data_IF_090134324157
#
_entry.id   IF_090134324157
#
_cell.length_a   1.000
_cell.length_b   1.000
_cell.length_c   1.000
_cell.angle_alpha   90.00
_cell.angle_beta   90.00
_cell.angle_gamma   90.00
#
_symmetry.space_group_name_H-M   'P 1'
#
loop_
_entity.id
_entity.type
_entity.pdbx_description
1 polymer ?
#
# COMPACT_ATOMS: atom_id res chain seq x y z
N UNK A 1 9.79 6.05 -17.61
CA UNK A 1 10.13 6.11 -16.19
C UNK A 1 11.55 5.85 -15.50
N UNK A 2 12.21 6.20 -14.85
CA UNK A 2 13.76 6.27 -14.19
C UNK A 2 13.18 4.77 -13.55
N UNK A 3 14.07 3.74 -13.25
CA UNK A 3 14.17 2.87 -12.29
C UNK A 3 15.30 3.59 -11.63
N UNK A 4 14.98 3.37 -10.11
CA UNK A 4 15.90 4.10 -8.84
C UNK A 4 16.47 2.82 -8.23
N UNK A 5 17.36 3.20 -7.62
CA UNK A 5 18.18 2.16 -6.94
C UNK A 5 18.14 2.70 -5.15
N UNK A 6 16.95 2.09 -4.35
CA UNK A 6 16.43 2.61 -3.22
C UNK A 6 16.95 1.21 -2.18
N UNK A 7 17.43 1.73 -1.05
CA UNK A 7 17.54 0.36 0.08
C UNK A 7 18.09 -0.72 -0.94
N UNK A 8 18.84 -0.55 -1.99
CA UNK A 8 19.53 -2.07 -3.11
C UNK A 8 18.23 -2.59 -3.51
N UNK A 9 17.00 -2.02 -3.77
CA UNK A 9 15.93 -2.37 -4.70
C UNK A 9 16.05 -1.56 -5.60
N UNK A 10 15.63 -2.04 -7.03
CA UNK A 10 14.73 -1.52 -8.32
C UNK A 10 13.48 -0.32 -7.54
N UNK A 11 13.66 0.24 -7.91
CA UNK A 11 12.03 0.71 -7.77
C UNK A 11 11.42 1.68 -9.08
N UNK A 12 10.63 1.67 -9.79
CA UNK A 12 10.30 2.12 -10.54
C UNK A 12 9.57 2.88 -9.93
N UNK A 13 9.74 4.38 -10.51
CA UNK A 13 9.77 5.68 -9.55
C UNK A 13 9.07 7.08 -10.21
N UNK A 14 7.94 7.35 -10.29
CA UNK A 14 7.46 8.68 -10.94
C UNK A 14 7.20 10.30 -10.31
N UNK A 15 8.06 11.39 -10.86
CA UNK A 15 8.15 12.66 -10.25
C UNK A 15 7.56 13.31 -11.45
N UNK A 16 6.65 14.15 -10.48
CA UNK A 16 5.71 15.00 -11.66
C UNK A 16 5.41 16.27 -10.88
N UNK A 17 5.22 17.93 -11.57
CA UNK A 17 4.79 18.50 -11.08
C UNK A 17 5.77 19.83 -10.07
N UNK A 18 5.08 20.77 -9.25
CA UNK A 18 5.69 21.54 -8.64
C UNK A 18 5.24 21.95 -7.08
N UNK A 19 5.94 22.28 -6.20
CA UNK A 19 4.84 22.43 -4.94
C UNK A 19 5.29 21.31 -3.72
N UNK A 20 4.25 21.36 -2.89
CA UNK A 20 5.16 20.87 -1.75
C UNK A 20 4.55 19.04 -2.20
N UNK A 21 5.38 18.31 -1.61
CA UNK A 21 5.80 16.80 -1.75
C UNK A 21 4.39 16.24 -1.51
N UNK A 22 4.08 15.50 -2.84
CA UNK A 22 2.57 14.25 -2.11
C UNK A 22 3.38 13.00 -3.13
N UNK A 23 3.62 12.28 -1.79
CA UNK A 23 3.82 10.56 -1.82
C UNK A 23 2.28 9.78 -1.87
N UNK A 24 2.53 9.33 -3.34
CA UNK A 24 1.44 8.27 -3.21
C UNK A 24 1.66 6.65 -3.53
N UNK A 25 0.59 6.16 -1.89
CA UNK A 25 0.84 4.98 -1.52
C UNK A 25 -0.32 4.08 -2.38
N UNK A 26 0.11 3.57 -3.83
CA UNK A 26 -1.00 3.06 -4.74
C UNK A 26 -1.76 2.06 -4.07
N UNK A 27 -3.27 2.25 -4.68
CA UNK A 27 -4.56 1.01 -4.40
C UNK A 27 -3.74 -0.59 -4.84
N UNK A 28 -4.24 -1.39 -4.81
CA UNK A 28 -4.24 -2.46 -5.57
C UNK A 28 -3.55 -3.81 -4.49
N UNK A 29 -3.61 -4.35 -3.02
CA UNK A 29 -2.86 -5.44 -2.63
C UNK A 29 -1.63 -5.42 -3.31
N UNK A 30 -1.17 -6.71 -3.03
CA UNK A 30 -0.34 -7.21 -3.97
C UNK A 30 0.43 -6.81 -5.55
N UNK A 31 -0.73 -6.02 -5.72
CA UNK A 31 -0.24 -4.97 -7.24
C UNK A 31 -0.54 -3.37 -7.24
N UNK A 32 0.47 -3.09 -5.61
CA UNK A 32 0.45 -1.78 -5.47
C UNK A 32 1.09 -1.03 -7.04
N UNK A 33 0.84 -0.61 -7.87
CA UNK A 33 1.78 -0.25 -9.43
C UNK A 33 1.14 1.27 -9.24
N UNK A 34 2.38 2.34 -9.72
CA UNK A 34 1.98 3.49 -10.18
C UNK A 34 0.23 3.81 -11.02
N UNK A 35 0.01 2.41 -11.82
CA UNK A 35 -0.78 2.26 -12.51
C UNK A 35 -2.22 2.04 -12.35
N UNK A 36 -1.67 2.23 -10.99
CA UNK A 36 -3.16 1.40 -10.18
C UNK A 36 -4.05 2.82 -9.69
N UNK A 37 -3.54 3.78 -9.82
CA UNK A 37 -4.28 5.61 -9.68
C UNK A 37 -4.82 5.46 -11.17
N UNK A 38 -4.89 5.27 -12.02
CA UNK A 38 -5.60 5.07 -13.43
C UNK A 38 -6.46 3.97 -14.24
N UNK A 39 -6.62 2.78 -12.92
CA UNK A 39 -7.29 1.66 -13.47
C UNK A 39 -8.45 2.01 -13.29
N UNK A 40 -9.03 2.78 -12.79
CA UNK A 40 -10.31 2.69 -11.99
C UNK A 40 -11.26 3.53 -11.13
N UNK A 41 -12.22 3.60 -11.09
CA UNK A 41 -13.03 4.32 -10.07
C UNK A 41 -12.75 6.37 -9.92
N UNK A 42 -12.66 6.44 -8.99
CA UNK A 42 -12.74 7.67 -8.64
C UNK A 42 -10.98 8.51 -9.11
N UNK A 43 -10.10 7.57 -8.85
CA UNK A 43 -8.76 8.15 -9.09
C UNK A 43 -8.47 8.15 -10.24
N UNK A 44 -9.28 7.26 -11.67
CA UNK A 44 -9.43 7.11 -13.00
C UNK A 44 -9.74 8.61 -13.49
N UNK A 45 -11.37 8.60 -12.78
CA UNK A 45 -12.39 9.62 -13.06
C UNK A 45 -11.51 11.26 -12.92
N UNK A 46 -10.72 11.28 -12.01
CA UNK A 46 -10.43 12.74 -11.54
C UNK A 46 -8.78 12.56 -11.93
N UNK A 47 -8.04 11.79 -12.91
CA UNK A 47 -6.18 11.80 -14.05
C UNK A 47 -5.60 12.16 -12.48
N UNK A 48 -5.57 11.10 -11.34
CA UNK A 48 -4.98 11.43 -10.57
C UNK A 48 -3.48 11.88 -10.25
N UNK A 49 -2.95 11.83 -10.45
CA UNK A 49 -1.39 11.93 -11.09
C UNK A 49 -1.31 13.32 -11.69
N UNK A 50 -1.86 13.54 -12.87
CA UNK A 50 -1.93 14.51 -13.79
C UNK A 50 -2.35 15.72 -13.10
N UNK A 51 -3.61 15.39 -12.25
CA UNK A 51 -4.48 16.88 -11.82
C UNK A 51 -3.77 17.21 -10.48
N UNK A 52 -3.28 16.13 -9.92
CA UNK A 52 -2.62 16.37 -8.56
C UNK A 52 -1.15 17.54 -8.58
N UNK A 53 -0.75 16.95 -9.80
CA UNK A 53 0.58 17.38 -10.20
C UNK A 53 0.43 18.85 -10.25
N UNK A 54 -0.82 19.20 -10.56
CA UNK A 54 -0.28 20.94 -10.70
C UNK A 54 -0.45 21.53 -9.59
N UNK A 55 -0.60 20.91 -8.50
CA UNK A 55 -0.51 21.56 -7.22
C UNK A 55 0.58 21.11 -6.13
N UNK A 56 1.06 20.07 -6.49
CA UNK A 56 2.14 19.03 -5.58
C UNK A 56 3.37 18.46 -6.71
N UNK A 57 4.61 18.36 -6.28
CA UNK A 57 5.60 17.56 -6.23
C UNK A 57 4.68 16.20 -6.17
N UNK A 58 4.27 15.15 -7.03
CA UNK A 58 3.87 13.81 -7.21
C UNK A 58 5.11 13.21 -7.07
N UNK A 59 4.81 12.18 -6.26
CA UNK A 59 6.41 11.10 -5.95
C UNK A 59 5.27 9.53 -5.93
N UNK A 60 5.06 9.17 -7.31
CA UNK A 60 4.40 7.95 -7.24
C UNK A 60 5.20 6.33 -7.83
N UNK A 61 5.08 5.22 -6.99
CA UNK A 61 6.27 4.26 -7.45
C UNK A 61 5.18 2.88 -7.40
N UNK A 62 5.91 2.04 -8.01
CA UNK A 62 5.69 0.48 -7.61
C UNK A 62 6.38 0.26 -6.67
N UNK A 63 5.17 -0.49 -5.26
CA UNK A 63 5.47 -1.14 -4.04
C UNK A 63 6.65 -2.28 -4.56
N UNK A 64 7.37 -2.26 -3.47
CA UNK A 64 8.26 -3.55 -3.43
C UNK A 64 7.03 -4.71 -3.87
N UNK A 65 7.30 -5.92 -4.47
CA UNK A 65 6.95 -7.37 -4.70
C UNK A 65 5.41 -6.65 -5.72
N UNK A 66 5.77 -5.54 -5.81
CA UNK A 66 4.98 -5.28 -7.07
C UNK A 66 5.17 -4.83 -8.84
N UNK A 67 4.35 -5.21 -9.83
CA UNK A 67 5.21 -3.93 -11.25
C UNK A 67 6.13 -4.53 -11.64
N UNK A 68 7.23 -4.16 -11.56
CA UNK A 68 8.59 -3.98 -12.12
C UNK A 68 9.58 -3.53 -11.11
N UNK A 69 8.98 -3.11 -9.90
CA UNK A 69 9.81 -3.00 -8.66
C UNK A 69 10.16 -4.04 -8.53
N UNK A 70 11.46 -3.99 -7.88
CA UNK A 70 12.33 -4.97 -6.80
C UNK A 70 11.51 -5.85 -6.15
N UNK A 71 12.16 -6.84 -5.54
CA UNK A 71 12.00 -7.37 -3.96
C UNK A 71 13.20 -8.39 -3.43
N UNK A 72 12.53 -8.78 -1.76
CA UNK A 72 13.58 -9.54 -1.16
C UNK A 72 12.46 -10.88 -0.66
N UNK A 73 12.65 -11.83 -0.39
CA UNK A 73 11.89 -12.45 -0.02
C UNK A 73 12.38 -12.69 1.17
N UNK A 74 11.32 -11.41 2.33
CA UNK A 74 11.48 -11.09 3.37
C UNK A 74 9.83 -11.29 4.63
N UNK A 75 9.97 -11.13 5.12
CA UNK A 75 8.75 -10.63 6.43
C UNK A 75 7.96 -9.31 5.76
N UNK A 76 7.06 -9.46 5.23
CA UNK A 76 6.33 -8.40 4.50
C UNK A 76 5.55 -8.00 5.89
N UNK A 77 4.97 -6.87 6.11
CA UNK A 77 4.83 -6.28 7.32
C UNK A 77 4.42 -4.61 6.84
N UNK A 78 3.44 -3.89 7.82
CA UNK A 78 3.00 -2.41 7.06
C UNK A 78 4.10 -2.01 7.41
N UNK A 79 5.23 -1.95 8.48
CA UNK A 79 6.84 -0.61 8.86
C UNK A 79 7.51 -1.24 7.59
N UNK A 80 7.48 -2.60 6.91
CA UNK A 80 8.70 -2.81 5.17
C UNK A 80 7.74 -2.22 4.40
N UNK A 81 6.94 -2.10 4.02
CA UNK A 81 6.28 -0.50 3.39
C UNK A 81 6.77 0.46 3.67
N UNK A 82 6.07 0.86 4.71
CA UNK A 82 6.50 2.30 5.19
C UNK A 82 7.96 2.29 5.35
N UNK A 83 8.46 1.87 5.88
CA UNK A 83 10.42 2.28 5.89
C UNK A 83 10.46 2.33 3.83
N UNK A 84 10.13 1.61 2.80
CA UNK A 84 10.31 2.03 1.56
C UNK A 84 10.14 3.91 1.27
N UNK A 85 8.30 3.85 1.86
CA UNK A 85 7.99 5.23 1.73
C UNK A 85 9.01 6.32 2.40
N UNK A 86 9.67 6.31 3.42
CA UNK A 86 10.42 7.01 4.11
C UNK A 86 12.06 7.07 3.12
N UNK A 87 11.96 5.72 2.54
CA UNK A 87 13.61 5.52 1.77
C UNK A 87 13.05 5.93 0.34
N UNK A 88 12.18 6.35 -0.26
CA UNK A 88 11.71 7.13 -1.10
C UNK A 88 11.99 8.78 -1.18
N UNK A 89 11.21 9.36 -0.05
CA UNK A 89 11.48 10.63 0.14
C UNK A 89 12.53 10.79 0.65
N UNK A 90 13.81 10.16 1.38
CA UNK A 90 15.49 10.38 1.12
C UNK A 90 16.16 10.30 -0.56
N UNK A 91 15.45 9.44 -0.86
CA UNK A 91 16.19 9.61 -2.40
C UNK A 91 15.48 10.68 -3.17
N UNK A 92 14.26 10.84 -3.21
CA UNK A 92 14.43 12.40 -3.82
C UNK A 92 14.16 13.81 -2.79
N UNK A 93 15.24 13.66 -2.01
CA UNK A 93 15.41 15.00 -0.91
C UNK A 93 14.29 15.90 -0.39
N UNK A 94 13.16 14.86 -0.38
CA UNK A 94 11.92 15.80 0.53
C UNK A 94 12.03 15.52 1.84
N UNK A 95 12.18 16.36 2.64
CA UNK A 95 11.81 16.14 3.83
C UNK A 95 11.03 15.91 4.63
N UNK A 96 10.06 16.31 4.03
CA UNK A 96 8.27 16.34 3.99
C UNK A 96 7.56 16.14 3.16
N UNK A 97 6.37 15.09 3.50
CA UNK A 97 5.35 15.20 2.03
C UNK A 97 3.90 15.00 2.70
N UNK A 98 2.88 15.84 1.92
CA UNK A 98 1.39 14.79 2.01
C UNK A 98 1.89 13.67 1.79
N UNK A 99 1.16 12.45 2.44
CA UNK A 99 1.07 11.68 2.59
C UNK A 99 -0.09 10.39 1.90
N UNK A 100 -0.76 10.32 0.38
CA UNK A 100 -2.14 9.78 0.09
C UNK A 100 -1.95 8.24 -0.33
N UNK A 101 -2.87 7.23 0.48
CA UNK A 101 -2.92 6.02 0.56
C UNK A 101 -4.41 5.65 -0.06
N UNK A 102 -3.92 4.91 -0.95
CA UNK A 102 -6.07 4.40 -1.98
C UNK A 102 -5.79 3.01 -1.06
N UNK A 103 -7.24 2.22 -0.59
CA UNK A 103 -6.83 1.01 -0.66
C UNK A 103 -5.93 0.38 0.52
N UNK A 104 -4.88 -1.09 0.16
CA UNK A 104 -4.19 -1.14 1.16
C UNK A 104 -3.01 -0.13 1.86
N UNK A 105 -3.06 1.14 0.47
CA UNK A 105 -2.15 1.78 0.70
C UNK A 105 -2.21 2.86 1.92
N UNK A 106 -3.85 3.00 2.76
CA UNK A 106 -4.23 3.84 3.92
C UNK A 106 -3.08 3.14 5.07
N UNK A 107 -3.39 1.44 4.76
CA UNK A 107 -2.44 0.99 6.04
C UNK A 107 -1.27 1.18 6.01
N UNK A 108 -0.56 1.52 4.99
CA UNK A 108 1.02 2.09 4.77
C UNK A 108 1.14 3.66 5.24
N UNK A 109 0.39 4.32 4.73
CA UNK A 109 -0.08 5.88 5.25
C UNK A 109 0.27 5.84 6.73
N UNK A 110 -0.55 4.85 7.09
CA UNK A 110 -0.86 4.62 8.57
C UNK A 110 0.54 4.57 9.47
N UNK A 111 0.66 3.53 8.98
CA UNK A 111 2.20 3.25 9.37
C UNK A 111 3.47 3.82 9.58
N UNK A 112 3.22 4.74 8.49
CA UNK A 112 4.24 6.18 8.24
C UNK A 112 3.80 7.17 9.35
N UNK A 113 2.78 7.29 9.59
CA UNK A 113 2.40 8.11 10.27
C UNK A 113 2.97 7.53 12.01
N UNK A 114 2.85 6.38 12.00
CA UNK A 114 3.62 5.81 13.43
C UNK A 114 4.78 5.64 13.45
N UNK A 115 5.80 5.50 11.88
CA UNK A 115 6.96 5.03 12.02
C UNK A 115 8.14 6.57 12.29
N UNK A 116 7.19 7.55 11.32
CA UNK A 116 8.15 8.69 10.74
C UNK A 116 7.23 9.34 10.86
N UNK A 117 6.11 10.07 11.86
CA UNK A 117 5.41 11.40 11.87
C UNK A 117 6.05 12.71 11.08
N UNK A 118 7.65 12.76 11.53
CA UNK A 118 8.40 14.04 11.25
C UNK A 118 8.27 14.12 9.43
N UNK A 119 8.12 13.40 8.82
CA UNK A 119 8.22 12.96 7.44
C UNK A 119 7.23 12.68 6.71
N UNK A 120 5.82 13.42 8.02
CA UNK A 120 4.40 13.49 7.34
C UNK A 120 3.52 14.60 7.22
N UNK A 121 3.62 15.72 6.50
CA UNK A 121 2.78 16.77 6.38
C UNK A 121 1.44 16.49 7.08
N UNK A 122 0.70 15.22 6.25
CA UNK A 122 -0.36 15.33 6.68
C UNK A 122 -0.99 13.98 5.95
N UNK A 123 -1.81 13.14 6.39
CA UNK A 123 -2.41 12.14 5.99
C UNK A 123 -3.54 12.21 4.77
N UNK A 124 -3.90 11.30 3.66
CA UNK A 124 -5.06 11.54 2.99
C UNK A 124 -5.05 9.71 2.90
N UNK A 125 -6.58 9.50 3.96
CA UNK A 125 -6.63 7.95 3.62
C UNK A 125 -7.99 7.72 3.07
N UNK A 126 -7.76 7.48 1.69
CA UNK A 126 -9.05 6.76 0.81
C UNK A 126 -9.29 5.41 1.11
N UNK A 127 -10.34 5.19 1.08
CA UNK A 127 -11.36 4.01 1.17
C UNK A 127 -10.02 3.02 2.04
N UNK A 128 -9.89 3.15 3.54
CA UNK A 128 -9.11 2.57 4.50
C UNK A 128 -9.84 0.53 4.64
N UNK A 129 -8.98 -0.07 4.52
CA UNK A 129 -9.07 -1.42 4.49
C UNK A 129 -9.14 -2.00 5.86
N UNK A 130 -9.44 -2.86 6.27
CA UNK A 130 -9.89 -3.44 7.05
C UNK A 130 -11.34 -4.18 7.43
N UNK A 131 -11.42 -4.81 8.68
CA UNK A 131 -12.51 -5.75 9.35
C UNK A 131 -12.49 -7.12 8.79
N UNK A 132 -13.40 -7.56 9.24
CA UNK A 132 -13.37 -9.01 9.09
C UNK A 132 -13.02 -10.01 7.94
N UNK A 133 -14.07 -9.71 6.82
CA UNK A 133 -14.12 -9.79 5.56
C UNK A 133 -12.42 -9.39 4.81
N UNK A 134 -12.19 -8.62 5.12
CA UNK A 134 -10.81 -8.23 4.50
C UNK A 134 -9.60 -9.22 5.42
N UNK A 135 -9.71 -9.34 6.61
CA UNK A 135 -8.85 -10.38 7.35
C UNK A 135 -8.52 -11.35 6.82
N UNK A 136 -10.25 -12.24 6.63
CA UNK A 136 -10.31 -13.76 6.09
C UNK A 136 -10.00 -14.04 4.74
N UNK A 137 -10.25 -13.25 4.30
CA UNK A 137 -9.64 -13.05 2.28
C UNK A 137 -7.74 -13.14 2.54
N UNK A 138 -7.21 -12.13 3.41
CA UNK A 138 -6.23 -12.06 3.06
C UNK A 138 -5.14 -13.31 3.69
N UNK A 139 -5.84 -13.69 4.56
CA UNK A 139 -5.35 -14.86 5.64
C UNK A 139 -5.18 -16.32 5.14
N UNK A 140 -6.99 -16.28 4.13
CA UNK A 140 -7.20 -17.52 3.12
C UNK A 140 -5.93 -17.44 1.98
N UNK A 141 -5.64 -16.18 1.47
CA UNK A 141 -4.54 -16.35 0.36
C UNK A 141 -3.60 -16.80 1.10
N UNK A 142 -3.14 -16.32 1.89
CA UNK A 142 -1.64 -16.99 2.26
C UNK A 142 -1.53 -18.37 2.96
N UNK A 143 -2.75 -18.59 3.06
CA UNK A 143 -2.97 -20.19 4.14
C UNK A 143 -3.07 -20.73 2.50
N UNK A 144 -3.79 -20.62 1.41
CA UNK A 144 -3.16 -21.38 0.28
C UNK A 144 -2.00 -21.40 -0.46
N UNK A 145 -1.37 -20.15 -0.59
CA UNK A 145 0.38 -20.32 -0.59
C UNK A 145 1.08 -21.19 -0.06
N UNK A 146 0.83 -20.98 1.34
CA UNK A 146 1.56 -21.98 2.46
C UNK A 146 1.62 -23.44 1.90
N UNK A 147 0.15 -23.59 1.65
CA UNK A 147 0.16 -25.12 1.78
C UNK A 147 0.44 -25.80 0.20
N UNK A 148 -0.43 -24.85 -0.80
CA UNK A 148 0.53 -24.79 -2.10
C UNK A 148 2.11 -25.01 -2.38
N UNK A 149 3.16 -24.70 -1.73
CA UNK A 149 4.24 -24.92 -1.53
C UNK A 149 4.73 -25.95 -0.50
N UNK A 150 4.41 -26.44 0.69
CA UNK A 150 4.68 -27.71 1.18
C UNK A 150 4.49 -28.51 0.56
N UNK A 151 3.26 -28.85 -0.35
CA UNK A 151 3.07 -29.86 -1.20
C UNK A 151 3.94 -29.94 -2.64
N UNK A 152 3.81 -28.87 -3.68
CA UNK A 152 4.65 -28.72 -4.36
C UNK A 152 5.96 -28.09 -4.46
N UNK A 153 6.59 -27.03 -3.30
CA UNK A 153 7.43 -26.72 -3.17
C UNK A 153 7.85 -25.11 -4.14
N UNK A 154 9.42 -24.54 -3.80
CA UNK A 154 9.28 -22.98 -3.96
C UNK A 154 8.86 -23.24 -5.90
N UNK A 155 9.73 -23.89 -6.55
CA UNK A 155 9.91 -23.98 -8.14
C UNK A 155 8.46 -24.37 -8.67
N UNK A 156 7.71 -24.75 -8.13
CA UNK A 156 6.50 -25.09 -8.84
C UNK A 156 5.80 -23.55 -8.24
N UNK A 157 5.70 -22.76 -7.41
CA UNK A 157 5.21 -21.75 -6.89
C UNK A 157 5.82 -20.42 -7.68
N UNK A 158 6.67 -20.30 -7.87
CA UNK A 158 7.55 -19.70 -8.84
C UNK A 158 7.23 -19.80 -10.53
N UNK A 159 6.97 -20.83 -11.33
CA UNK A 159 6.32 -21.40 -12.53
C UNK A 159 4.84 -20.58 -12.44
N UNK A 160 3.78 -20.47 -12.17
CA UNK A 160 2.98 -19.79 -11.64
C UNK A 160 2.87 -18.46 -11.98
N UNK A 161 4.34 -17.86 -11.66
CA UNK A 161 4.34 -16.42 -11.54
C UNK A 161 3.60 -15.39 -13.31
N UNK A 162 4.57 -15.94 -14.17
CA UNK A 162 4.17 -15.18 -15.39
C UNK A 162 2.59 -15.17 -15.46
N UNK A 163 1.52 -16.44 -15.05
CA UNK A 163 0.31 -16.54 -15.68
C UNK A 163 -0.42 -15.95 -14.52
N UNK A 164 0.21 -15.88 -13.22
CA UNK A 164 -0.48 -15.18 -11.98
C UNK A 164 -0.63 -14.05 -11.52
N UNK A 165 0.34 -13.08 -12.85
CA UNK A 165 0.56 -11.63 -12.73
C UNK A 165 0.99 -10.82 -10.70
N UNK A 166 0.07 -11.44 -10.19
CA UNK A 166 0.21 -11.15 -8.76
C UNK A 166 -0.48 -12.00 -7.69
N UNK A 167 -0.44 -12.00 -6.56
CA UNK A 167 -0.92 -12.62 -5.31
C UNK A 167 -2.51 -12.44 -5.46
N UNK A 168 -3.28 -12.15 -5.73
CA UNK A 168 -4.62 -11.52 -5.66
C UNK A 168 -5.28 -12.40 -7.00
N UNK A 169 -4.70 -12.38 -8.18
CA UNK A 169 -5.26 -13.03 -9.03
C UNK A 169 -4.67 -15.06 -9.15
N UNK A 170 -3.71 -14.84 -8.59
CA UNK A 170 -3.43 -16.57 -8.13
C UNK A 170 -2.49 -16.61 -6.76
N UNK A 171 -3.35 -17.29 -5.98
CA UNK A 171 -2.80 -16.79 -4.64
C UNK A 171 -1.59 -18.22 -4.45
N UNK A 172 -1.88 -19.39 -5.21
CA UNK A 172 -0.56 -20.15 -5.00
C UNK A 172 0.49 -19.68 -5.43
N UNK A 173 0.62 -18.57 -6.70
CA UNK A 173 2.01 -17.98 -6.97
C UNK A 173 2.69 -17.15 -5.94
N UNK A 174 1.79 -17.04 -4.70
CA UNK A 174 2.41 -16.14 -3.71
C UNK A 174 2.88 -14.43 -3.81
N UNK A 175 3.35 -13.89 -2.80
CA UNK A 175 3.06 -12.49 -2.18
C UNK A 175 4.17 -12.43 -3.42
N UNK A 176 5.15 -12.83 -3.98
CA UNK A 176 6.25 -12.39 -4.98
C UNK A 176 5.88 -12.63 -6.36
N UNK A 177 4.85 -13.20 -6.54
CA UNK A 177 4.41 -13.64 -8.14
C UNK A 177 4.98 -12.56 -9.07
N UNK A 178 4.66 -11.14 -9.06
CA UNK A 178 5.08 -10.16 -10.20
C UNK A 178 6.51 -9.91 -10.32
N UNK A 179 7.51 -10.81 -9.03
CA UNK A 179 9.16 -10.87 -9.40
C UNK A 179 9.41 -12.19 -10.44
N UNK A 180 8.61 -13.49 -9.98
CA UNK A 180 8.91 -14.47 -10.89
C UNK A 180 8.35 -14.11 -11.85
N UNK A 181 7.57 -13.82 -12.12
CA UNK A 181 6.95 -13.27 -13.30
C UNK A 181 8.07 -12.88 -14.68
N UNK A 182 8.47 -11.85 -14.05
CA UNK A 182 9.54 -10.47 -14.57
C UNK A 182 11.12 -10.41 -14.20
N UNK A 183 11.51 -11.18 -13.29
CA UNK A 183 13.11 -10.79 -12.49
C UNK A 183 13.88 -12.39 -12.45
N UNK A 184 14.55 -13.03 -13.45
CA UNK A 184 14.91 -14.92 -13.68
C UNK A 184 15.72 -14.89 -12.83
N UNK A 185 16.56 -13.37 -12.24
CA UNK A 185 17.69 -13.43 -11.44
C UNK A 185 17.08 -13.45 -9.75
N UNK A 186 16.12 -13.23 -9.66
CA UNK A 186 15.43 -13.54 -8.41
C UNK A 186 14.66 -14.62 -7.97
N UNK A 187 13.91 -14.90 -9.11
CA UNK A 187 13.55 -16.47 -9.62
C UNK A 187 14.70 -17.34 -9.07
N UNK A 188 15.84 -16.94 -9.53
CA UNK A 188 17.31 -18.29 -9.37
C UNK A 188 17.42 -18.08 -7.85
N UNK A 189 17.42 -16.94 -7.14
CA UNK A 189 17.35 -16.89 -5.59
C UNK A 189 16.19 -17.77 -5.13
N UNK A 190 15.04 -16.95 -5.83
CA UNK A 190 13.54 -17.75 -4.69
C UNK A 190 13.28 -18.67 -4.53
N UNK A 191 14.00 -19.80 -5.92
CA UNK A 191 13.49 -21.54 -5.61
C UNK A 191 14.88 -22.08 -4.65
N UNK A 192 15.86 -21.10 -4.21
CA UNK A 192 17.04 -21.77 -3.53
C UNK A 192 16.46 -21.70 -1.68
N UNK A 193 15.17 -20.85 -1.31
CA UNK A 193 15.09 -20.94 -0.35
C UNK A 193 14.89 -22.32 0.37
N UNK A 194 15.15 -22.22 1.79
CA UNK A 194 14.66 -23.34 2.68
C UNK A 194 13.31 -23.04 2.83
N UNK A 195 13.01 -24.34 2.61
CA UNK A 195 11.27 -24.34 2.73
C UNK A 195 10.83 -23.92 4.02
N UNK A 196 11.24 -24.48 4.90
CA UNK A 196 10.25 -25.00 6.18
C UNK A 196 10.49 -23.30 7.05
N UNK A 197 11.93 -22.17 6.31
CA UNK A 197 11.89 -21.18 6.65
C UNK A 197 11.11 -19.89 6.12
N UNK A 198 10.68 -20.34 4.92
CA UNK A 198 9.99 -19.48 3.89
C UNK A 198 8.60 -19.71 4.28
N UNK A 199 8.05 -20.84 4.66
CA UNK A 199 6.80 -21.28 5.03
C UNK A 199 6.28 -20.28 6.25
N UNK A 200 7.65 -20.16 7.26
CA UNK A 200 7.35 -19.49 8.16
C UNK A 200 7.51 -18.17 8.02
N UNK A 201 8.32 -17.72 7.17
CA UNK A 201 8.00 -16.27 6.48
C UNK A 201 6.70 -15.45 5.92
N UNK A 202 6.31 -16.69 5.46
CA UNK A 202 4.76 -16.30 4.93
C UNK A 202 3.76 -16.26 6.06
N UNK A 203 4.07 -17.24 7.34
CA UNK A 203 2.96 -16.76 8.26
C UNK A 203 2.99 -15.90 8.80
N UNK A 204 4.67 -15.53 9.46
CA UNK A 204 4.50 -14.28 10.07
C UNK A 204 4.36 -13.32 9.09
N UNK A 205 3.91 -13.03 7.70
CA UNK A 205 3.92 -12.13 6.79
C UNK A 205 2.46 -11.97 6.39
N UNK A 206 1.46 -13.37 6.74
CA UNK A 206 -0.09 -13.18 7.23
C UNK A 206 -0.38 -12.91 8.37
N UNK A 207 0.31 -12.64 9.43
CA UNK A 207 -0.04 -12.13 11.17
C UNK A 207 0.25 -11.19 10.96
N UNK A 208 1.17 -10.44 10.25
CA UNK A 208 1.28 -8.88 10.30
C UNK A 208 0.65 -7.83 9.62
N UNK A 209 0.04 -8.58 8.55
CA UNK A 209 -0.69 -7.90 7.48
C UNK A 209 -2.15 -8.11 7.58
N UNK A 210 -2.44 -9.36 8.25
CA UNK A 210 -4.31 -9.68 8.87
C UNK A 210 -4.00 -10.05 10.21
N UNK A 211 -3.52 -9.44 10.87
CA UNK A 211 -4.48 -9.67 12.36
C UNK A 211 -5.38 -9.01 12.63
N UNK A 212 -5.75 -9.30 13.82
CA UNK A 212 -6.78 -8.97 14.60
C UNK A 212 -7.34 -7.14 14.48
N UNK A 213 -6.33 -6.62 13.70
CA UNK A 213 -5.67 -4.88 13.87
C UNK A 213 -7.27 -4.48 13.07
N UNK A 214 -8.34 -3.61 13.69
CA UNK A 214 -8.99 -3.11 12.85
C UNK A 214 -9.02 -1.17 13.33
N UNK A 215 -8.64 -0.25 12.01
CA UNK A 215 -7.87 -0.51 11.31
C UNK A 215 -6.57 -1.28 10.71
N UNK A 216 -6.31 -2.00 9.66
CA UNK A 216 -5.20 -2.30 9.38
C UNK A 216 -3.87 -1.26 9.39
N UNK A 217 -3.03 -1.72 9.08
CA UNK A 217 -1.69 -0.28 9.17
C UNK A 217 -0.84 -0.56 10.69
N UNK A 218 -1.49 -0.16 11.73
CA UNK A 218 -0.98 0.01 12.70
C UNK A 218 -2.40 -0.75 13.90
N UNK A 219 -1.82 -0.59 15.19
CA UNK A 219 -2.26 -0.68 16.57
C UNK A 219 -3.18 0.49 16.55
N UNK A 220 -4.33 0.04 17.73
CA UNK A 220 -5.30 1.43 17.92
C UNK A 220 -4.86 2.04 19.12
N UNK A 221 -3.68 1.37 19.92
CA UNK A 221 -2.87 2.36 20.68
C UNK A 221 -1.34 3.13 19.48
N UNK A 222 -1.15 2.72 18.76
CA UNK A 222 -0.46 3.47 17.86
C UNK A 222 -0.74 4.43 17.11
N UNK A 223 -1.69 4.64 16.69
CA UNK A 223 -2.99 5.12 15.96
C UNK A 223 -3.17 6.46 16.72
N UNK A 224 -3.52 6.62 17.96
CA UNK A 224 -4.23 7.01 19.34
C UNK A 224 -2.90 8.58 19.78
N UNK A 225 -1.93 7.86 19.36
CA UNK A 225 -0.27 8.79 19.53
C UNK A 225 0.01 9.43 18.22
N UNK A 226 -0.64 8.91 16.78
CA UNK A 226 -0.56 9.44 15.72
C UNK A 226 -1.00 11.19 16.18
N UNK A 227 -0.47 11.89 15.57
CA UNK A 227 -0.81 13.47 15.96
C UNK A 227 -1.13 14.31 14.52
N UNK A 228 -0.39 13.73 13.62
CA UNK A 228 -0.18 14.01 12.22
C UNK A 228 -1.95 14.44 11.90
N UNK A 229 -1.85 15.75 11.03
CA UNK A 229 -3.34 15.92 10.47
C UNK A 229 -3.78 14.93 9.27
N UNK A 230 -4.74 14.26 9.49
CA UNK A 230 -5.37 12.95 8.47
C UNK A 230 -7.01 13.55 8.18
N UNK A 231 -6.63 13.20 6.70
CA UNK A 231 -8.23 13.05 6.07
C UNK A 231 -8.75 11.95 5.81
N UNK A 232 -10.00 11.22 6.43
CA UNK A 232 -10.48 9.68 6.09
C UNK A 232 -11.67 9.82 4.68
N UNK A 233 -11.65 9.67 3.91
CA UNK A 233 -12.71 8.74 2.92
C UNK A 233 -12.85 8.03 2.87
N UNK A 234 -14.50 7.28 3.05
CA UNK A 234 -14.46 6.20 3.35
C UNK A 234 -14.99 4.96 2.47
N UNK A 235 -14.79 3.51 2.61
CA UNK A 235 -15.25 2.94 1.53
C UNK A 235 -16.53 2.07 2.14
N UNK A 236 -17.24 1.40 1.59
CA UNK A 236 -18.30 0.20 1.48
C UNK A 236 -18.29 -0.68 1.24
N UNK A 237 -17.39 -1.43 1.24
CA UNK A 237 -17.44 -3.20 0.68
C UNK A 237 -16.80 -3.86 1.15
N UNK A 238 -16.78 -4.99 1.20
CA UNK A 238 -16.24 -5.96 1.44
C UNK A 238 -14.52 -6.05 2.49
N UNK A 239 -13.84 -5.07 1.01
CA UNK A 239 -12.62 -5.24 1.79
C UNK A 239 -12.29 -3.52 2.55
N UNK A 240 -13.09 -2.38 2.42
CA UNK A 240 -12.47 -1.01 2.73
C UNK A 240 -14.37 -1.03 3.80
N UNK A 241 -14.72 -1.73 4.63
CA UNK A 241 -15.60 -1.37 5.36
C UNK A 241 -15.47 -0.01 6.31
N UNK A 242 -16.97 0.23 6.36
CA UNK A 242 -17.08 1.95 6.85
C UNK A 242 -16.91 1.65 8.33
N UNK A 243 -16.93 0.98 9.14
CA UNK A 243 -16.14 0.47 10.25
C UNK A 243 -14.78 0.81 10.25
N UNK A 244 -13.95 0.22 9.07
CA UNK A 244 -12.65 0.51 9.46
C UNK A 244 -12.27 2.22 9.45
N UNK A 245 -12.81 2.67 8.63
CA UNK A 245 -13.06 4.12 8.78
C UNK A 245 -13.23 4.81 9.83
N UNK A 246 -14.53 4.57 10.53
CA UNK A 246 -14.59 5.20 11.56
C UNK A 246 -13.85 5.02 12.80
N UNK A 247 -13.45 3.61 12.64
CA UNK A 247 -12.34 3.28 13.75
C UNK A 247 -11.11 3.87 13.46
N UNK A 248 -10.62 4.36 12.14
CA UNK A 248 -9.55 5.18 12.34
C UNK A 248 -9.71 6.96 12.58
N UNK A 249 -10.95 7.01 12.27
CA UNK A 249 -11.36 8.69 13.23
C UNK A 249 -11.16 8.70 14.70
N UNK A 250 -11.94 7.49 15.16
CA UNK A 250 -12.41 7.39 16.29
C UNK A 250 -10.52 7.27 17.33
N UNK A 251 -9.63 7.09 16.75
CA UNK A 251 -8.46 6.51 17.48
C UNK A 251 -7.35 7.63 16.81
N UNK A 252 -7.56 8.12 15.48
CA UNK A 252 -6.53 9.25 15.56
C UNK A 252 -6.98 10.59 16.24
N UNK A 253 -6.22 11.02 16.67
CA UNK A 253 -6.87 13.03 17.57
C UNK A 253 -7.33 13.72 16.52
N UNK A 254 -6.38 13.73 15.81
CA UNK A 254 -6.46 14.69 14.35
C UNK A 254 -6.87 14.54 12.81
N UNK A 255 -7.75 13.54 13.09
CA UNK A 255 -8.40 13.09 12.10
C UNK A 255 -9.71 14.10 11.38
N UNK A 256 -10.07 13.87 10.46
CA UNK A 256 -11.19 14.48 9.71
C UNK A 256 -11.88 13.53 8.79
N UNK A 257 -13.34 12.86 9.26
CA UNK A 257 -14.21 12.65 8.43
C UNK A 257 -15.02 12.90 7.63
N UNK A 258 -14.85 12.60 6.39
CA UNK A 258 -15.57 13.43 5.05
C UNK A 258 -16.69 12.12 5.08
N UNK A 259 -17.86 12.73 5.78
CA UNK A 259 -19.17 11.48 5.74
C UNK A 259 -20.25 11.36 4.10
N UNK A 260 -19.16 10.80 3.20
CA UNK A 260 -19.69 10.96 1.89
C UNK A 260 -19.61 9.59 1.57
N UNK A 261 -20.38 8.16 1.48
CA UNK A 261 -20.22 7.14 0.86
C UNK A 261 -20.01 7.18 -0.67
N UNK A 262 -19.08 6.24 -0.83
CA UNK A 262 -18.87 5.52 -2.19
C UNK A 262 -19.58 5.81 -3.62
N UNK A 263 -20.79 5.80 -3.47
CA UNK A 263 -22.21 6.20 -4.62
C UNK A 263 -22.20 7.43 -4.73
N UNK A 264 -21.61 8.26 -4.26
CA UNK A 264 -21.30 9.67 -3.82
C UNK A 264 -19.94 10.14 -3.63
N UNK A 265 -19.14 9.68 -4.49
CA UNK A 265 -17.83 10.03 -4.57
C UNK A 265 -17.56 9.85 -5.70
N UNK A 266 -16.81 10.86 -6.38
CA UNK A 266 -16.46 11.03 -8.02
C UNK A 266 -15.68 11.85 -7.71
N UNK A 267 -14.45 12.09 -8.75
CA UNK A 267 -13.45 12.25 -8.94
C UNK A 267 -13.14 14.22 -8.92
N UNK A 268 -14.13 14.54 -8.87
CA UNK A 268 -14.56 16.19 -8.84
C UNK A 268 -14.89 16.36 -7.25
N UNK A 269 -15.54 16.04 -6.82
CA UNK A 269 -15.80 16.34 -5.08
C UNK A 269 -14.76 15.34 -3.90
N UNK A 270 -14.01 14.26 -4.47
CA UNK A 270 -12.81 13.33 -3.81
C UNK A 270 -11.62 14.38 -3.87
N UNK A 271 -11.30 15.18 -5.43
CA UNK A 271 -10.12 16.18 -5.26
C UNK A 271 -10.33 17.59 -4.57
N UNK A 272 -11.82 18.37 -4.86
CA UNK A 272 -12.32 19.14 -4.13
C UNK A 272 -11.71 19.01 -2.70
N UNK A 273 -12.66 17.99 -2.17
CA UNK A 273 -12.14 17.46 -0.39
C UNK A 273 -10.85 17.68 -0.24
N UNK A 274 -9.81 16.68 -0.53
CA UNK A 274 -8.69 17.20 -0.56
C UNK A 274 -7.72 18.21 -0.66
N UNK A 275 -7.82 18.84 -1.63
CA UNK A 275 -7.74 20.33 -1.70
C UNK A 275 -7.57 21.25 -0.80
N UNK A 276 -9.17 21.18 -0.07
CA UNK A 276 -9.52 21.85 1.02
C UNK A 276 -8.48 21.91 2.38
N UNK A 277 -9.03 20.75 2.68
CA UNK A 277 -7.81 19.92 3.78
C UNK A 277 -6.49 20.61 3.71
N UNK A 278 -5.84 20.58 2.38
CA UNK A 278 -4.69 20.37 2.56
C UNK A 278 -4.43 22.50 2.46
N UNK A 279 -5.36 22.80 2.26
CA UNK A 279 -5.35 24.28 1.93
C UNK A 279 -5.56 24.91 3.38
N UNK A 280 -6.32 24.23 4.68
CA UNK A 280 -6.71 24.22 6.19
C UNK A 280 -5.37 23.88 7.21
N UNK A 281 -4.66 23.36 6.83
CA UNK A 281 -2.93 22.59 7.00
C UNK A 281 -1.95 22.47 6.60
N UNK A 282 -1.33 24.07 6.10
CA UNK A 282 -0.21 24.57 5.45
C UNK A 282 0.94 24.16 6.22
#
# INVERSE_FOLDING_TARGET
>A
MPIAIIDGLKVNLHLQGSGPHLLMLAPGGFNSTIESWTRGGVWKEMDAINTLSKSFTVIAYDRREAGISGARVEKLTWQTFASQGRAILDHVGAQKAWIIGGCMGVSVAAAMGVLCPERCTGLLLHWPVGGYQWMMKGRGFYNRHIEFVRTHGLAAAAARGPAAKNFWLDPEAGPWASQNATDSAFTAGYVKHDVAKYLDLCAQSRDALYGDTMPSGATGAQLMAVQTPALILPGADASHSTSSAWAMKELMPNAEFWNVLPPHQNGGNVLATILDFVGQHP
#
